data_IF_287666454983
#
_entry.id   IF_287666454983
#
_cell.length_a   1.000
_cell.length_b   1.000
_cell.length_c   1.000
_cell.angle_alpha   90.00
_cell.angle_beta   90.00
_cell.angle_gamma   90.00
#
_symmetry.space_group_name_H-M   'P 1'
#
loop_
_entity.id
_entity.type
_entity.pdbx_description
1 polymer ?
#
# COMPACT_ATOMS: atom_id res chain seq x y z
N UNK A 1 2.70 19.56 -0.15
CA UNK A 1 3.32 18.21 -0.08
C UNK A 1 2.07 17.86 -0.55
N UNK A 2 2.54 16.95 -1.17
CA UNK A 2 1.60 15.63 -2.45
C UNK A 2 1.17 14.68 -1.46
N UNK A 3 0.23 14.16 -2.01
CA UNK A 3 -0.31 12.40 -1.20
C UNK A 3 0.88 11.28 -1.43
N UNK A 4 1.83 11.35 -2.07
CA UNK A 4 3.12 10.38 -2.55
C UNK A 4 3.89 10.58 -1.28
N UNK A 5 4.52 11.93 -1.63
CA UNK A 5 5.72 12.37 -0.03
C UNK A 5 4.88 12.34 0.84
N UNK A 6 3.52 12.54 2.03
CA UNK A 6 3.36 11.98 2.70
C UNK A 6 3.12 10.80 3.19
N UNK A 7 2.84 9.94 2.20
CA UNK A 7 2.34 8.43 3.32
C UNK A 7 3.90 8.87 3.08
N UNK A 8 4.98 8.61 2.42
CA UNK A 8 6.65 8.61 2.33
C UNK A 8 6.93 8.72 3.87
N UNK A 9 6.61 9.71 4.10
CA UNK A 9 6.79 10.18 5.50
C UNK A 9 5.69 9.75 6.77
N UNK A 10 5.03 9.20 6.49
CA UNK A 10 4.58 8.33 6.99
C UNK A 10 4.67 6.90 7.72
N UNK A 11 5.35 6.37 6.29
CA UNK A 11 6.14 5.29 6.31
C UNK A 11 7.48 5.57 7.17
N UNK A 12 8.61 6.44 6.85
CA UNK A 12 9.49 6.56 7.07
C UNK A 12 9.74 7.28 8.75
N UNK A 13 8.39 7.48 9.17
CA UNK A 13 8.32 7.60 10.75
C UNK A 13 7.30 6.92 11.11
N UNK A 14 7.18 5.66 11.28
CA UNK A 14 6.28 3.93 11.56
C UNK A 14 5.06 4.91 12.16
N UNK A 15 4.69 5.89 11.33
CA UNK A 15 3.12 6.00 12.00
C UNK A 15 2.16 5.06 11.90
N UNK A 16 1.21 4.88 13.04
CA UNK A 16 0.45 3.75 13.17
C UNK A 16 -0.55 3.86 11.78
N UNK A 17 -1.06 2.64 11.25
CA UNK A 17 -1.78 2.68 10.06
C UNK A 17 -3.21 3.61 10.34
N UNK A 18 -3.37 3.72 11.47
CA UNK A 18 -4.54 4.03 11.84
C UNK A 18 -4.79 5.73 11.31
N UNK A 19 -3.63 6.38 11.47
CA UNK A 19 -3.27 7.36 10.94
C UNK A 19 -3.04 7.89 9.69
N UNK A 20 -2.91 6.78 8.64
CA UNK A 20 -2.64 7.20 7.63
C UNK A 20 -3.60 6.35 6.50
N UNK A 21 -4.79 5.49 7.09
CA UNK A 21 -5.81 4.98 6.48
C UNK A 21 -7.03 5.67 6.60
N UNK A 22 -8.05 5.61 5.58
CA UNK A 22 -9.72 6.31 5.15
C UNK A 22 -9.86 5.64 6.88
N UNK A 23 -10.41 6.58 7.02
CA UNK A 23 -11.46 6.61 8.81
C UNK A 23 -12.84 5.43 8.48
N UNK A 24 -13.52 5.19 7.16
CA UNK A 24 -13.96 4.26 6.95
C UNK A 24 -13.36 2.63 6.65
N UNK A 25 -12.12 2.27 6.74
CA UNK A 25 -11.56 1.31 6.64
C UNK A 25 -10.91 0.87 7.81
N UNK A 26 -10.75 1.95 9.10
CA UNK A 26 -10.61 1.81 10.26
C UNK A 26 -11.44 0.22 11.10
N UNK A 27 -12.23 0.25 10.90
CA UNK A 27 -12.96 -1.26 11.14
C UNK A 27 -12.30 -2.49 10.74
N UNK A 28 -11.49 -2.86 9.75
CA UNK A 28 -10.85 -4.07 9.15
C UNK A 28 -9.84 -3.87 9.50
N UNK A 29 -9.32 -3.60 10.83
CA UNK A 29 -7.39 -3.36 11.30
C UNK A 29 -6.74 -4.73 11.55
N UNK A 30 -8.37 -6.36 11.80
CA UNK A 30 -7.75 -7.03 11.48
C UNK A 30 -7.08 -7.81 10.01
N UNK A 31 -7.14 -6.68 8.78
CA UNK A 31 -6.17 -7.22 8.06
C UNK A 31 -5.39 -6.34 7.40
N UNK A 32 -4.85 -5.53 8.51
CA UNK A 32 -3.15 -4.99 8.99
C UNK A 32 -2.41 -5.55 7.70
N UNK A 33 -1.94 -6.91 8.10
CA UNK A 33 -0.97 -7.08 6.67
C UNK A 33 -1.19 -7.06 5.20
N UNK A 34 -2.59 -7.67 5.08
CA UNK A 34 -3.20 -7.44 3.75
C UNK A 34 -2.55 -6.21 3.16
N UNK A 35 -3.63 -4.63 4.33
CA UNK A 35 -3.71 -3.05 4.29
C UNK A 35 -1.98 -2.51 3.69
N UNK A 36 -1.10 -3.03 4.45
CA UNK A 36 0.52 -2.95 3.91
C UNK A 36 1.12 -3.32 3.06
N UNK A 37 0.43 -4.59 2.48
CA UNK A 37 0.85 -5.28 1.24
C UNK A 37 0.09 -4.53 0.02
N UNK A 38 -0.84 -3.95 0.02
CA UNK A 38 -1.57 -3.08 -0.70
C UNK A 38 -0.98 -1.75 -0.67
N UNK A 39 -0.42 -1.06 0.15
CA UNK A 39 0.03 0.07 0.51
C UNK A 39 1.47 -0.03 -0.58
N UNK A 40 2.35 -1.40 0.01
CA UNK A 40 3.51 -1.14 -0.82
C UNK A 40 3.28 -1.42 -2.33
N UNK A 41 2.93 -2.34 -2.52
CA UNK A 41 1.85 -2.11 -4.08
C UNK A 41 2.00 -0.78 -5.13
N UNK A 42 1.14 0.02 -4.13
CA UNK A 42 0.73 1.14 -4.47
C UNK A 42 2.01 2.08 -4.79
N UNK A 43 3.09 2.12 -3.74
CA UNK A 43 4.41 2.92 -3.57
C UNK A 43 5.19 2.75 -4.61
N UNK A 44 5.10 1.26 -5.24
CA UNK A 44 5.86 0.87 -6.09
C UNK A 44 5.53 1.18 -7.51
N UNK A 45 4.09 1.55 -7.57
CA UNK A 45 3.22 2.09 -8.61
C UNK A 45 3.62 3.55 -9.31
N UNK A 46 3.70 4.23 -7.81
CA UNK A 46 4.27 5.78 -8.17
C UNK A 46 5.65 6.19 -7.79
N UNK A 47 6.85 5.28 -7.86
CA UNK A 47 7.87 5.68 -7.71
C UNK A 47 8.15 6.67 -9.03
N UNK A 48 8.94 7.71 -8.24
CA UNK A 48 9.00 8.90 -8.90
C UNK A 48 10.39 8.75 -10.50
N UNK A 49 10.72 7.34 -10.61
CA UNK A 49 11.41 6.44 -11.62
C UNK A 49 11.00 5.81 -12.09
N UNK A 50 10.36 5.85 -13.56
CA UNK A 50 9.11 5.58 -13.92
C UNK A 50 9.78 4.09 -14.53
N UNK A 51 10.79 3.34 -14.61
CA UNK A 51 11.67 2.58 -15.19
C UNK A 51 11.66 1.57 -13.94
N UNK A 52 11.09 1.65 -12.21
CA UNK A 52 11.19 1.09 -11.75
C UNK A 52 9.94 0.51 -11.04
N UNK A 53 9.03 1.33 -11.76
CA UNK A 53 7.50 1.10 -11.81
C UNK A 53 7.36 -0.25 -12.67
N UNK A 54 6.81 -1.04 -11.51
CA UNK A 54 5.66 -2.79 -11.92
C UNK A 54 4.79 -2.51 -13.17
N UNK A 55 5.03 -3.91 -14.13
CA UNK A 55 4.00 -3.61 -14.87
C UNK A 55 2.55 -3.97 -14.49
N UNK A 56 1.36 -3.95 -15.09
CA UNK A 56 0.20 -4.06 -14.70
C UNK A 56 0.06 -5.55 -14.63
N UNK A 57 0.70 -6.47 -15.20
CA UNK A 57 0.53 -7.68 -15.20
C UNK A 57 1.66 -8.13 -13.38
N UNK A 58 3.01 -8.02 -13.52
CA UNK A 58 3.14 -8.07 -12.00
C UNK A 58 2.14 -7.36 -10.72
N UNK A 59 1.75 -6.18 -10.98
CA UNK A 59 0.58 -5.61 -10.23
C UNK A 59 -0.35 -6.64 -10.09
N UNK A 60 -1.15 -7.08 -11.12
CA UNK A 60 -1.92 -7.97 -10.89
C UNK A 60 -2.11 -9.58 -10.57
N UNK A 61 -0.39 -10.05 -10.43
CA UNK A 61 0.15 -11.16 -10.01
C UNK A 61 0.15 -10.81 -8.70
N UNK A 62 0.43 -9.46 -8.10
CA UNK A 62 0.95 -9.13 -6.67
C UNK A 62 -0.75 -9.20 -5.84
N UNK A 63 -1.15 -8.24 -6.52
CA UNK A 63 -2.68 -8.18 -5.91
C UNK A 63 -3.48 -9.56 -6.03
N UNK A 64 -3.46 -10.59 -6.67
CA UNK A 64 -4.43 -11.55 -6.96
C UNK A 64 -3.69 -12.93 -5.88
N UNK A 65 -2.25 -12.93 -5.48
CA UNK A 65 -1.70 -13.53 -4.63
C UNK A 65 -2.14 -12.95 -2.77
N UNK A 66 -2.57 -11.70 -2.94
CA UNK A 66 -3.37 -11.23 -1.38
C UNK A 66 -4.87 -11.86 -1.56
N UNK A 67 -5.52 -11.74 -2.10
CA UNK A 67 -6.75 -12.14 -2.21
C UNK A 67 -6.94 -14.28 -2.03
N UNK A 68 -5.90 -14.68 -2.07
CA UNK A 68 -5.62 -15.83 -2.09
C UNK A 68 -5.32 -16.54 -0.36
N UNK A 69 -4.90 -15.22 0.00
CA UNK A 69 -4.33 -15.68 1.42
C UNK A 69 -5.48 -15.61 2.67
N UNK A 70 -6.45 -14.75 2.28
CA UNK A 70 -7.71 -14.40 3.04
C UNK A 70 -9.22 -16.02 3.34
N UNK A 71 -8.07 -16.91 2.81
CA UNK A 71 -9.03 -18.54 3.00
C UNK A 71 -8.31 -19.07 3.65
#
# INVERSE_FOLDING_TARGET
>A
MDLVHWVQLCIENHKPLSDVLDANLAPDVDNEEEIIAVLKIAMACVQSSPERRPTMRHILDALNRLAVSSH
#
